data_IF_474278279031
#
_entry.id   IF_474278279031
#
_cell.length_a   1.000
_cell.length_b   1.000
_cell.length_c   1.000
_cell.angle_alpha   90.00
_cell.angle_beta   90.00
_cell.angle_gamma   90.00
#
_symmetry.space_group_name_H-M   'P 1'
#
loop_
_entity.id
_entity.type
_entity.pdbx_description
1 polymer ?
#
# COMPACT_ATOMS: atom_id res chain seq x y z
N UNK A 1 -23.84 22.71 -41.88
CA UNK A 1 -23.46 21.31 -41.36
C UNK A 1 -22.36 21.69 -39.98
N UNK A 2 -22.56 22.02 -38.98
CA UNK A 2 -22.10 22.63 -37.89
C UNK A 2 -20.77 21.24 -37.77
N UNK A 3 -19.62 21.73 -38.18
CA UNK A 3 -18.54 20.70 -37.10
C UNK A 3 -17.76 21.01 -35.55
N UNK A 4 -18.77 20.12 -34.89
CA UNK A 4 -18.64 20.04 -33.53
C UNK A 4 -17.34 19.38 -33.23
N UNK A 5 -16.38 20.66 -32.89
CA UNK A 5 -15.25 19.87 -32.59
C UNK A 5 -14.72 19.24 -31.66
N UNK A 6 -14.88 18.12 -31.21
CA UNK A 6 -14.76 17.40 -30.20
C UNK A 6 -13.54 18.00 -29.30
N UNK A 7 -13.80 18.66 -28.66
CA UNK A 7 -12.99 19.49 -27.58
C UNK A 7 -12.32 18.07 -26.88
N UNK A 8 -10.87 17.84 -27.46
CA UNK A 8 -10.07 16.84 -26.66
C UNK A 8 -9.92 17.10 -25.76
N UNK A 9 -9.47 16.41 -24.16
CA UNK A 9 -8.72 16.59 -23.23
C UNK A 9 -7.91 17.27 -23.34
N UNK A 10 -6.94 17.25 -23.93
CA UNK A 10 -5.43 17.50 -24.37
C UNK A 10 -5.44 18.99 -25.26
N UNK A 11 -6.58 19.69 -25.45
CA UNK A 11 -6.58 21.09 -25.73
C UNK A 11 -7.32 21.96 -24.06
N UNK A 12 -6.59 21.53 -23.26
CA UNK A 12 -7.79 22.15 -22.01
C UNK A 12 -6.03 22.66 -21.47
N UNK A 13 -6.49 23.94 -21.06
CA UNK A 13 -5.34 24.84 -19.97
C UNK A 13 -4.59 23.64 -19.10
N UNK A 14 -3.51 24.12 -18.69
CA UNK A 14 -2.90 23.35 -17.85
C UNK A 14 -3.18 23.27 -16.28
N UNK A 15 -3.72 24.48 -16.40
CA UNK A 15 -4.36 25.03 -14.59
C UNK A 15 -6.01 24.09 -14.44
N UNK A 16 -6.54 24.18 -16.01
CA UNK A 16 -8.07 23.30 -15.70
C UNK A 16 -7.65 22.08 -15.42
N UNK A 17 -6.52 20.90 -16.46
CA UNK A 17 -6.01 19.79 -16.15
C UNK A 17 -5.55 19.20 -14.92
N UNK A 18 -4.94 20.03 -13.76
CA UNK A 18 -4.35 20.45 -12.71
C UNK A 18 -5.82 19.55 -11.68
N UNK A 19 -6.80 21.10 -11.61
CA UNK A 19 -7.87 21.09 -11.17
C UNK A 19 -8.84 19.61 -11.27
N UNK A 20 -8.53 19.25 -12.51
CA UNK A 20 -9.38 17.77 -12.77
C UNK A 20 -8.73 17.09 -11.95
N UNK A 21 -7.51 16.47 -12.22
CA UNK A 21 -6.50 16.01 -11.47
C UNK A 21 -6.55 15.91 -9.71
N UNK A 22 -6.45 17.03 -9.42
CA UNK A 22 -7.13 17.13 -8.09
C UNK A 22 -8.07 16.71 -7.27
N UNK A 23 -9.16 16.17 -8.15
CA UNK A 23 -10.40 15.73 -7.80
C UNK A 23 -10.96 14.71 -8.17
N UNK A 24 -9.84 13.97 -8.85
CA UNK A 24 -9.78 12.83 -9.50
C UNK A 24 -9.74 11.25 -8.23
N UNK A 25 -10.23 10.46 -7.90
CA UNK A 25 -9.99 9.49 -6.78
C UNK A 25 -8.35 8.52 -7.33
N UNK A 26 -7.73 7.64 -6.80
CA UNK A 26 -6.68 7.47 -7.23
C UNK A 26 -6.90 6.61 -8.44
N UNK A 27 -7.69 5.69 -8.39
CA UNK A 27 -8.08 5.08 -9.68
C UNK A 27 -8.56 5.76 -11.26
N UNK A 28 -9.33 6.61 -11.18
CA UNK A 28 -9.62 7.51 -11.44
C UNK A 28 -8.00 8.50 -11.87
N UNK A 29 -7.54 8.84 -11.42
CA UNK A 29 -5.83 9.71 -11.38
C UNK A 29 -5.22 8.01 -12.64
N UNK A 30 -4.76 6.82 -11.70
CA UNK A 30 -4.16 5.84 -12.50
C UNK A 30 -4.86 5.44 -13.82
N UNK A 31 -5.71 5.41 -13.92
CA UNK A 31 -6.70 4.89 -15.24
C UNK A 31 -6.40 6.59 -16.39
N UNK A 32 -6.58 7.23 -15.97
CA UNK A 32 -6.29 8.79 -16.94
C UNK A 32 -4.53 8.27 -16.72
N UNK A 33 -3.50 7.93 -16.35
CA UNK A 33 -2.01 7.78 -16.84
C UNK A 33 -2.18 6.86 -17.63
N UNK A 34 -3.10 5.53 -18.26
CA UNK A 34 -3.01 4.56 -18.44
C UNK A 34 -3.64 4.92 -19.92
N UNK A 35 -3.95 6.29 -20.14
CA UNK A 35 -4.60 6.10 -21.49
C UNK A 35 -3.52 6.42 -22.56
N UNK A 36 -2.52 7.09 -22.39
CA UNK A 36 -1.07 8.30 -23.29
C UNK A 36 0.04 8.32 -22.38
N UNK A 37 1.13 8.61 -23.26
CA UNK A 37 2.31 8.91 -22.41
C UNK A 37 2.08 10.38 -21.66
N UNK A 38 1.43 11.14 -22.31
CA UNK A 38 1.17 12.39 -22.14
C UNK A 38 0.48 12.26 -20.81
N UNK A 39 -0.58 12.02 -20.50
CA UNK A 39 -1.51 11.85 -19.37
C UNK A 39 -0.68 10.56 -18.26
N UNK A 40 0.24 10.05 -18.38
CA UNK A 40 0.90 9.15 -17.72
C UNK A 40 2.22 9.91 -16.90
N UNK A 41 3.12 10.56 -18.00
CA UNK A 41 3.76 11.85 -17.20
C UNK A 41 3.16 13.08 -16.68
N UNK A 42 1.83 13.31 -16.33
CA UNK A 42 1.22 13.93 -15.14
C UNK A 42 0.99 13.17 -14.25
N UNK A 43 0.73 12.21 -14.34
CA UNK A 43 -0.08 11.45 -13.64
C UNK A 43 1.24 11.06 -12.59
N UNK A 44 2.44 10.86 -13.05
CA UNK A 44 3.22 10.27 -11.83
C UNK A 44 3.85 11.79 -11.31
N UNK A 45 3.84 12.83 -12.36
CA UNK A 45 4.22 14.15 -11.07
C UNK A 45 3.17 14.34 -10.37
N UNK A 46 1.98 14.41 -10.22
CA UNK A 46 0.67 14.43 -9.74
C UNK A 46 0.96 13.70 -8.49
N UNK A 47 1.52 12.56 -8.66
CA UNK A 47 1.75 11.01 -7.43
C UNK A 47 2.93 11.44 -6.74
N UNK A 48 4.17 11.52 -7.56
CA UNK A 48 4.72 12.76 -6.44
C UNK A 48 5.12 13.36 -5.41
N UNK A 49 4.27 14.62 -6.57
CA UNK A 49 4.07 15.28 -5.70
C UNK A 49 3.31 15.37 -4.24
N UNK A 50 2.89 14.60 -4.62
CA UNK A 50 1.44 14.16 -3.54
C UNK A 50 2.07 13.65 -1.99
N UNK A 51 2.50 12.41 -2.69
CA UNK A 51 3.69 11.84 -1.69
C UNK A 51 4.37 13.15 -1.04
N UNK A 52 5.49 13.66 -1.52
CA UNK A 52 6.47 14.39 -0.78
C UNK A 52 5.97 15.29 -0.06
N UNK A 53 4.23 16.36 -0.12
CA UNK A 53 4.12 17.07 0.13
C UNK A 53 3.23 16.22 1.61
N UNK A 54 3.23 14.98 1.90
CA UNK A 54 2.23 14.11 2.77
C UNK A 54 4.05 13.99 3.50
N UNK A 55 5.17 13.68 3.55
CA UNK A 55 6.19 13.39 4.37
C UNK A 55 6.78 14.83 4.21
N UNK A 56 6.34 15.86 3.45
CA UNK A 56 7.00 17.35 3.93
C UNK A 56 6.28 17.60 5.00
N UNK A 57 4.91 17.47 5.42
CA UNK A 57 4.03 17.58 6.70
C UNK A 57 5.17 17.20 7.82
N UNK A 58 5.87 15.61 7.96
CA UNK A 58 6.32 15.24 8.99
C UNK A 58 7.61 15.45 9.39
N UNK A 59 8.55 15.97 8.02
CA UNK A 59 9.65 15.83 7.75
C UNK A 59 10.03 17.31 7.10
N UNK A 60 11.39 17.73 6.74
CA UNK A 60 11.37 19.12 6.56
C UNK A 60 11.69 18.68 4.89
N UNK A 61 12.24 17.53 4.20
CA UNK A 61 12.47 17.50 2.73
C UNK A 61 12.07 15.89 2.45
N UNK A 62 11.44 15.75 1.77
CA UNK A 62 11.04 14.59 1.21
C UNK A 62 12.00 13.62 0.35
N UNK A 63 13.06 14.77 -0.19
CA UNK A 63 14.43 14.25 -0.70
C UNK A 63 15.30 13.74 -0.09
N UNK A 64 15.36 13.99 1.08
CA UNK A 64 16.01 13.41 2.13
C UNK A 64 15.61 11.96 2.90
N UNK A 65 14.49 12.29 3.25
CA UNK A 65 14.11 11.13 4.27
C UNK A 65 13.78 9.90 2.86
N UNK A 66 13.44 10.01 1.81
CA UNK A 66 13.32 8.68 0.81
C UNK A 66 14.63 8.14 0.21
N UNK A 67 15.77 8.56 0.09
CA UNK A 67 16.29 8.00 0.05
C UNK A 67 16.97 7.40 1.27
N UNK A 68 17.13 7.73 2.10
CA UNK A 68 17.25 7.38 3.20
C UNK A 68 16.46 5.96 3.94
N UNK A 69 15.60 6.16 3.52
CA UNK A 69 14.58 4.93 3.41
C UNK A 69 14.54 3.81 2.67
N UNK A 70 14.48 3.97 1.34
CA UNK A 70 14.87 3.18 0.54
C UNK A 70 16.52 2.59 0.67
N UNK A 71 17.24 3.30 1.09
CA UNK A 71 18.72 2.81 2.01
C UNK A 71 18.22 1.32 2.40
N UNK A 72 17.32 1.48 3.47
CA UNK A 72 17.44 0.89 4.40
C UNK A 72 16.24 -0.41 4.18
N UNK A 73 15.58 -0.25 3.03
CA UNK A 73 14.54 -1.09 2.61
C UNK A 73 13.05 -1.06 3.76
N UNK A 74 13.23 -0.18 3.72
CA UNK A 74 12.37 0.99 4.62
C UNK A 74 11.05 1.68 4.03
N UNK A 75 9.40 1.48 4.42
CA UNK A 75 8.29 1.72 3.56
C UNK A 75 7.70 2.92 4.78
N UNK A 76 6.86 4.16 4.47
CA UNK A 76 5.84 4.75 5.10
C UNK A 76 4.69 3.97 5.06
N UNK A 77 4.34 4.28 6.04
CA UNK A 77 2.50 2.99 6.53
C UNK A 77 1.59 4.05 6.88
N UNK A 78 0.52 3.62 7.78
CA UNK A 78 -0.12 4.01 8.44
C UNK A 78 -1.18 5.37 7.79
N UNK A 79 -1.65 5.97 8.58
CA UNK A 79 -1.98 7.08 8.49
C UNK A 79 -1.18 7.73 7.39
N UNK A 80 -0.16 8.15 7.13
CA UNK A 80 0.34 9.02 5.87
C UNK A 80 0.19 8.12 4.76
N UNK A 81 0.24 6.75 4.45
CA UNK A 81 0.21 6.25 3.41
C UNK A 81 -1.30 5.94 3.50
N UNK A 82 -2.81 5.57 4.15
CA UNK A 82 -3.44 6.02 3.51
C UNK A 82 -4.14 7.22 3.44
N UNK A 83 -3.46 8.50 3.74
CA UNK A 83 -3.74 9.49 3.15
C UNK A 83 -3.31 10.08 2.00
N UNK A 84 -2.53 9.10 1.36
CA UNK A 84 -1.99 9.36 0.15
C UNK A 84 -2.85 8.37 -1.03
N UNK A 85 -2.83 7.07 -0.43
CA UNK A 85 -4.04 6.36 -0.96
C UNK A 85 -5.86 6.72 -1.40
N UNK A 86 -6.31 7.59 -0.39
CA UNK A 86 -7.05 8.16 -0.37
C UNK A 86 -7.05 9.27 -1.31
N UNK A 87 -6.08 9.99 -1.38
CA UNK A 87 -5.85 11.38 -2.31
C UNK A 87 -6.58 12.73 -1.13
N UNK A 88 -6.30 12.23 0.58
CA UNK A 88 -7.37 13.10 1.16
C UNK A 88 -6.15 13.26 2.71
N UNK A 89 -5.31 14.85 2.69
CA UNK A 89 -4.89 15.02 3.79
C UNK A 89 -5.49 15.40 5.15
N UNK A 90 -6.63 15.33 5.20
CA UNK A 90 -7.23 15.42 6.35
C UNK A 90 -7.06 14.32 7.17
N UNK A 91 -6.61 12.75 6.86
CA UNK A 91 -6.44 11.40 7.42
C UNK A 91 -4.97 11.61 8.23
N UNK A 92 -4.05 12.49 7.53
CA UNK A 92 -2.96 12.99 8.19
C UNK A 92 -2.94 12.78 9.78
N UNK A 93 -2.58 11.94 10.46
CA UNK A 93 -2.41 11.59 11.76
C UNK A 93 -1.62 12.50 12.37
N UNK A 94 -1.34 12.58 13.71
CA UNK A 94 0.28 13.15 14.19
C UNK A 94 1.24 12.97 14.06
N UNK A 95 1.67 11.12 13.84
CA UNK A 95 2.45 10.64 13.58
C UNK A 95 2.82 10.15 12.24
N UNK A 96 4.34 9.90 11.93
CA UNK A 96 4.60 9.36 10.76
C UNK A 96 4.71 8.13 10.94
N UNK A 97 4.52 7.01 10.56
CA UNK A 97 4.79 5.25 10.52
C UNK A 97 5.68 5.19 9.65
N UNK A 98 6.87 4.73 9.85
CA UNK A 98 7.80 3.71 9.18
C UNK A 98 8.08 2.21 9.61
N UNK A 99 7.56 1.89 8.50
CA UNK A 99 8.21 0.23 8.89
C UNK A 99 9.56 -0.16 8.07
N UNK A 100 10.47 -0.90 8.98
CA UNK A 100 11.78 -1.33 8.70
C UNK A 100 11.74 -3.04 8.70
N UNK A 101 12.14 -3.61 7.74
CA UNK A 101 13.28 -5.04 7.89
C UNK A 101 13.91 -5.43 9.38
N UNK A 102 13.67 -6.35 9.95
CA UNK A 102 14.80 -6.90 10.80
C UNK A 102 16.11 -7.08 10.23
N UNK A 103 16.52 -6.57 9.14
CA UNK A 103 17.97 -6.79 8.66
C UNK A 103 18.50 -5.42 8.62
N UNK A 104 17.71 -4.08 8.44
CA UNK A 104 18.07 -3.36 8.38
C UNK A 104 17.48 -1.87 9.46
N UNK A 105 17.20 -2.63 10.71
CA UNK A 105 16.31 -1.95 11.36
C UNK A 105 17.87 -0.92 12.45
N UNK A 106 18.77 -1.56 12.57
CA UNK A 106 19.88 -1.21 13.10
C UNK A 106 20.39 0.21 12.14
N UNK A 107 20.85 -0.14 10.71
CA UNK A 107 20.90 1.02 9.79
C UNK A 107 19.88 1.93 9.53
N UNK A 108 18.81 1.71 9.51
CA UNK A 108 17.90 2.96 9.85
C UNK A 108 17.99 3.55 11.09
N UNK A 109 17.93 3.15 12.17
CA UNK A 109 17.82 3.73 13.36
C UNK A 109 19.57 4.69 13.54
N UNK A 110 20.42 3.86 13.02
CA UNK A 110 21.87 4.67 13.47
C UNK A 110 21.85 5.86 12.23
N UNK A 111 21.18 5.62 11.05
CA UNK A 111 20.98 7.43 10.04
C UNK A 111 19.99 7.96 10.86
N UNK A 112 19.02 7.70 11.51
CA UNK A 112 18.39 8.83 12.86
C UNK A 112 19.08 9.32 13.50
N UNK A 113 19.62 8.60 13.99
CA UNK A 113 20.69 9.16 15.31
C UNK A 113 22.26 10.09 15.61
N UNK A 114 22.09 10.03 13.51
CA UNK A 114 23.17 10.58 13.24
C UNK A 114 22.70 12.05 12.21
N UNK A 115 21.37 12.08 12.41
CA UNK A 115 20.56 13.89 12.08
C UNK A 115 20.51 14.36 13.38
N UNK A 116 21.21 15.73 13.44
CA UNK A 116 21.48 16.39 14.34
C UNK A 116 20.37 17.20 15.03
N UNK A 117 19.32 17.14 13.83
CA UNK A 117 17.92 17.70 14.62
C UNK A 117 16.77 16.69 14.65
N UNK A 118 17.19 15.45 14.68
CA UNK A 118 16.56 14.27 15.23
C UNK A 118 16.58 14.08 16.64
N UNK A 119 15.74 13.86 17.59
CA UNK A 119 15.72 12.85 18.57
C UNK A 119 14.85 12.38 18.72
N UNK A 120 15.97 10.82 19.33
CA UNK A 120 15.03 9.85 20.05
C UNK A 120 14.25 9.75 21.35
N UNK A 121 13.01 10.27 21.14
CA UNK A 121 11.77 10.61 22.53
C UNK A 121 11.80 9.13 23.28
N UNK A 122 11.75 8.44 22.77
CA UNK A 122 11.58 7.05 23.46
C UNK A 122 12.45 5.66 22.33
N UNK A 123 12.47 4.69 23.29
CA UNK A 123 13.47 3.82 22.72
C UNK A 123 12.73 2.05 23.96
N UNK A 124 12.88 0.81 22.83
CA UNK A 124 12.63 -0.56 23.07
C UNK A 124 13.48 -0.68 24.88
N UNK A 125 14.12 -0.27 25.32
CA UNK A 125 14.90 -0.45 26.65
C UNK A 125 14.09 -0.01 28.05
N UNK A 126 13.09 0.32 27.23
CA UNK A 126 11.79 1.12 28.47
C UNK A 126 10.58 0.02 28.58
N UNK A 127 10.44 -1.26 28.19
CA UNK A 127 9.95 -2.24 28.51
C UNK A 127 10.58 -3.54 28.69
N UNK A 128 10.11 -4.58 30.00
CA UNK A 128 10.64 -5.78 30.89
C UNK A 128 10.47 -6.44 30.24
N UNK A 129 9.79 -6.61 28.82
CA UNK A 129 9.33 -8.23 28.21
C UNK A 129 9.46 -7.88 26.40
N UNK A 130 10.12 -8.20 26.64
CA UNK A 130 9.93 -7.72 24.60
C UNK A 130 9.91 -9.80 24.22
N UNK A 131 8.90 -9.69 23.46
CA UNK A 131 8.30 -10.68 22.45
C UNK A 131 9.11 -10.68 21.50
N UNK A 132 9.89 -12.14 21.03
CA UNK A 132 10.71 -11.91 20.14
C UNK A 132 9.87 -11.88 18.57
N UNK A 133 8.90 -12.20 18.63
CA UNK A 133 7.48 -12.89 17.75
C UNK A 133 7.03 -11.45 17.40
N UNK A 134 7.68 -10.22 18.34
CA UNK A 134 6.28 -9.04 18.08
C UNK A 134 7.49 -7.75 17.70
N UNK A 135 6.65 -6.82 16.51
CA UNK A 135 7.54 -5.55 16.08
C UNK A 135 7.83 -5.21 17.18
N UNK A 136 8.99 -4.05 16.99
CA UNK A 136 9.86 -3.17 18.35
C UNK A 136 9.20 -1.73 17.48
N UNK A 137 8.68 -0.91 18.38
CA UNK A 137 8.23 0.56 17.96
C UNK A 137 10.22 1.52 18.37
N UNK A 138 9.95 2.56 18.17
CA UNK A 138 11.05 3.46 18.45
C UNK A 138 10.37 4.75 18.07
N UNK A 139 10.03 5.69 19.24
CA UNK A 139 10.10 7.16 18.52
C UNK A 139 11.09 8.40 18.82
N UNK A 140 11.02 8.59 17.48
CA UNK A 140 11.72 10.41 17.19
C UNK A 140 10.91 11.53 17.15
N UNK A 141 11.44 12.39 17.39
CA UNK A 141 10.96 13.59 16.96
C UNK A 141 11.83 14.41 16.02
N UNK A 142 10.84 14.80 14.53
CA UNK A 142 11.78 15.88 13.69
C UNK A 142 11.88 16.93 14.14
N UNK A 143 12.72 17.44 13.30
CA UNK A 143 13.43 18.98 13.21
C UNK A 143 12.44 19.73 13.45
N UNK A 144 10.71 19.62 12.88
CA UNK A 144 9.38 20.34 13.13
C UNK A 144 8.24 19.86 14.55
N UNK A 145 9.03 18.76 15.39
CA UNK A 145 9.11 18.27 16.47
C UNK A 145 7.57 17.22 16.27
N UNK A 146 7.79 17.08 15.06
CA UNK A 146 6.41 15.75 14.94
C UNK A 146 6.66 14.37 15.12
N UNK A 147 6.64 13.76 15.62
CA UNK A 147 6.88 12.14 16.05
C UNK A 147 6.76 11.28 14.49
N UNK A 148 7.50 10.32 14.88
CA UNK A 148 8.21 9.49 13.95
C UNK A 148 8.29 8.42 14.89
N UNK A 149 7.22 7.32 14.38
CA UNK A 149 7.71 5.84 14.56
C UNK A 149 8.13 5.26 13.81
N UNK A 150 9.22 4.89 13.96
CA UNK A 150 10.06 3.62 13.86
C UNK A 150 9.72 2.49 13.69
N UNK A 151 8.77 1.55 13.67
CA UNK A 151 8.19 0.00 13.31
C UNK A 151 9.39 -0.63 13.00
N UNK A 152 10.21 -1.50 13.89
CA UNK A 152 11.41 -2.37 13.56
C UNK A 152 10.33 -3.81 13.27
N UNK A 153 10.38 -4.48 12.18
CA UNK A 153 9.53 -6.01 12.24
C UNK A 153 11.03 -7.03 13.05
N UNK A 154 9.91 -8.25 13.27
CA UNK A 154 10.97 -9.04 13.88
C UNK A 154 11.25 -10.76 12.85
N UNK A 155 11.20 -9.65 11.23
CA UNK A 155 11.40 -10.33 10.24
C UNK A 155 11.93 -9.71 9.24
N UNK A 156 12.19 -10.84 8.43
CA UNK A 156 13.30 -10.03 7.42
C UNK A 156 12.21 -8.63 6.01
N UNK A 157 10.84 -9.16 6.21
CA UNK A 157 9.77 -8.00 5.96
C UNK A 157 9.68 -7.05 6.44
N UNK A 158 9.29 -5.61 5.79
CA UNK A 158 9.27 -4.21 6.28
C UNK A 158 7.22 -4.31 6.85
N UNK A 159 6.87 -5.34 5.95
CA UNK A 159 5.63 -5.02 5.71
C UNK A 159 4.70 -6.07 7.24
N UNK A 160 5.56 -6.71 7.89
CA UNK A 160 4.93 -7.86 8.69
C UNK A 160 4.18 -6.71 10.06
N UNK A 161 5.25 -5.51 10.44
CA UNK A 161 4.40 -4.77 11.62
C UNK A 161 2.45 -4.29 11.45
N UNK A 162 2.77 -4.42 9.91
CA UNK A 162 0.83 -3.67 10.06
C UNK A 162 0.19 -5.20 9.84
N UNK A 163 0.25 -5.91 9.88
CA UNK A 163 -0.38 -7.47 10.49
C UNK A 163 -0.93 -7.03 11.88
N UNK A 164 -0.91 -5.75 12.27
CA UNK A 164 -0.65 -5.69 14.21
C UNK A 164 -1.79 -4.13 14.22
N UNK A 165 -2.11 -3.88 12.79
CA UNK A 165 -2.77 -2.46 12.78
C UNK A 165 -4.25 -2.56 12.74
N UNK A 166 -5.00 -2.00 13.98
CA UNK A 166 -6.11 -2.18 14.57
C UNK A 166 -7.37 -2.00 13.22
N UNK A 167 -7.22 -2.09 11.51
CA UNK A 167 -7.96 -1.44 10.81
C UNK A 167 -7.40 -2.37 9.28
N UNK A 168 -8.29 -2.90 8.65
CA UNK A 168 -7.78 -3.05 6.80
C UNK A 168 -7.28 -1.70 6.42
N UNK A 169 -8.25 -0.30 6.88
CA UNK A 169 -7.91 0.69 6.23
C UNK A 169 -6.44 1.45 6.25
N UNK A 170 -5.56 0.47 7.42
CA UNK A 170 -3.77 1.25 7.73
C UNK A 170 -3.64 -0.11 6.82
N UNK A 171 -3.65 -0.81 5.98
CA UNK A 171 -2.71 -1.74 5.31
C UNK A 171 -2.30 -1.02 4.31
N UNK A 172 -1.68 0.18 3.75
CA UNK A 172 -1.27 0.86 2.90
C UNK A 172 0.11 0.70 3.11
N UNK A 173 1.15 1.24 2.06
CA UNK A 173 2.42 1.58 1.98
C UNK A 173 2.66 2.69 1.32
N UNK A 174 3.90 3.14 1.01
CA UNK A 174 4.28 4.20 0.12
C UNK A 174 6.46 4.10 0.18
N UNK A 175 7.09 4.02 -0.88
CA UNK A 175 8.12 4.35 -1.13
C UNK A 175 8.75 5.07 -1.63
N UNK A 176 9.66 5.25 -2.25
CA UNK A 176 10.55 6.22 -3.38
C UNK A 176 9.71 6.09 -4.66
N UNK A 177 9.86 4.64 -4.92
CA UNK A 177 9.70 3.66 -6.27
C UNK A 177 7.94 3.36 -6.28
N UNK A 178 7.37 3.18 -4.98
CA UNK A 178 5.79 2.29 -5.15
C UNK A 178 4.59 2.54 -4.24
N UNK A 179 4.26 2.36 -4.65
CA UNK A 179 2.96 2.29 -3.42
C UNK A 179 1.89 1.02 -3.53
N UNK A 180 1.12 0.96 -2.26
CA UNK A 180 0.08 -0.16 -2.45
C UNK A 180 -0.97 0.13 -1.40
N UNK A 181 -2.00 -0.87 -1.38
CA UNK A 181 -3.03 -1.36 -0.54
C UNK A 181 -3.60 -2.36 -0.61
N UNK A 182 -3.49 -3.19 0.69
CA UNK A 182 -3.47 -4.45 0.73
C UNK A 182 -5.09 -4.91 0.49
N UNK A 183 -6.47 -3.68 0.83
CA UNK A 183 -7.31 -4.19 0.71
C UNK A 183 -8.33 -3.06 -0.15
N UNK A 184 -7.64 -2.61 -1.61
CA UNK A 184 -8.06 -2.02 -2.53
C UNK A 184 -9.67 -1.55 -2.33
N UNK A 185 -10.32 -2.93 -2.47
CA UNK A 185 -11.93 -2.52 -2.61
C UNK A 185 -12.52 -2.42 -1.32
N UNK A 186 -12.13 -2.71 0.04
CA UNK A 186 -12.28 -1.85 1.05
C UNK A 186 -12.00 -0.44 1.25
N UNK A 187 -10.84 -0.06 1.01
CA UNK A 187 -10.47 1.23 1.37
C UNK A 187 -10.63 2.09 0.49
N UNK A 188 -10.57 2.01 -0.51
CA UNK A 188 -11.13 2.96 -1.46
C UNK A 188 -12.24 3.07 -1.60
N UNK A 189 -13.53 2.25 -1.18
CA UNK A 189 -14.98 2.82 -0.91
C UNK A 189 -15.20 2.94 0.56
N UNK A 190 -14.10 3.56 1.18
CA UNK A 190 -14.33 4.08 2.45
C UNK A 190 -14.84 3.24 3.39
N UNK A 191 -14.31 2.03 3.48
CA UNK A 191 -14.86 0.89 3.96
C UNK A 191 -13.69 0.04 4.50
N UNK A 192 -13.84 -0.54 5.98
CA UNK A 192 -12.68 -0.95 6.93
C UNK A 192 -13.38 -2.21 7.95
N UNK A 193 -11.96 -3.12 7.92
CA UNK A 193 -12.65 -4.43 8.79
C UNK A 193 -11.51 -3.56 9.88
N UNK A 194 -12.38 -4.08 11.25
CA UNK A 194 -11.27 -4.18 12.49
C UNK A 194 -11.64 -5.58 12.96
N UNK A 195 -10.42 -5.44 13.97
CA UNK A 195 -10.74 -6.95 15.15
C UNK A 195 -11.59 -6.35 15.99
N UNK A 196 -12.05 -7.56 16.65
CA UNK A 196 -13.39 -7.33 17.79
C UNK A 196 -12.59 -6.95 19.19
N UNK A 197 -11.56 -6.56 19.36
CA UNK A 197 -10.63 -6.41 20.73
C UNK A 197 -9.94 -5.49 20.35
N UNK A 198 -9.77 -4.33 20.42
CA UNK A 198 -8.75 -3.09 20.13
C UNK A 198 -8.76 -2.72 21.75
N UNK A 199 -7.30 -2.48 21.79
CA UNK A 199 -7.20 -1.39 22.93
C UNK A 199 -7.53 0.01 22.71
N UNK A 200 -7.39 1.01 23.95
CA UNK A 200 -8.15 2.28 23.73
C UNK A 200 -7.96 3.45 22.60
N UNK A 201 -6.09 2.78 22.60
CA UNK A 201 -5.40 3.40 21.56
C UNK A 201 -5.94 3.05 20.14
N UNK A 202 -6.37 2.42 19.97
CA UNK A 202 -6.41 1.80 18.53
C UNK A 202 -7.69 2.04 18.16
N UNK A 203 -8.76 1.83 19.47
CA UNK A 203 -10.55 2.54 18.76
C UNK A 203 -10.12 4.00 18.63
N UNK A 204 -9.37 4.88 19.55
CA UNK A 204 -9.22 6.19 19.06
C UNK A 204 -9.01 6.09 17.64
N UNK A 205 -8.18 5.72 17.62
CA UNK A 205 -7.32 5.58 15.83
C UNK A 205 -7.85 5.43 14.75
N UNK A 206 -9.11 4.04 15.22
CA UNK A 206 -9.92 4.03 14.44
C UNK A 206 -10.99 4.54 14.60
N UNK A 207 -11.60 5.83 15.32
CA UNK A 207 -12.61 6.82 15.32
C UNK A 207 -11.94 7.99 14.71
N UNK A 208 -10.83 8.26 14.54
CA UNK A 208 -10.02 9.20 14.04
C UNK A 208 -10.27 9.14 12.21
N UNK A 209 -9.77 7.73 11.78
CA UNK A 209 -10.17 7.22 10.67
C UNK A 209 -11.55 7.43 9.80
N UNK A 210 -12.45 6.94 10.95
CA UNK A 210 -13.53 6.91 10.77
C UNK A 210 -14.28 8.53 10.13
N UNK A 211 -13.92 9.38 11.53
CA UNK A 211 -14.21 11.01 11.81
C UNK A 211 -13.83 11.37 10.41
N UNK A 212 -13.02 11.33 10.05
CA UNK A 212 -11.83 12.65 9.07
C UNK A 212 -11.93 11.76 7.24
N UNK A 213 -12.11 10.22 7.72
CA UNK A 213 -11.99 9.63 6.34
C UNK A 213 -13.18 9.34 5.88
N UNK A 214 -13.97 9.76 6.52
CA UNK A 214 -15.63 9.04 6.28
C UNK A 214 -15.77 7.51 6.17
N UNK A 215 -14.65 7.15 6.91
CA UNK A 215 -14.99 5.08 6.65
C UNK A 215 -16.47 4.75 7.59
N UNK A 216 -16.47 3.48 7.06
CA UNK A 216 -17.56 2.56 7.60
C UNK A 216 -16.66 1.33 8.23
N UNK A 217 -16.11 1.58 8.99
CA UNK A 217 -15.52 0.35 9.98
C UNK A 217 -16.64 -0.49 11.09
N UNK A 218 -16.84 -2.36 10.60
CA UNK A 218 -17.37 -2.82 11.18
C UNK A 218 -16.04 -4.36 11.80
N UNK A 219 -16.84 -4.42 12.81
CA UNK A 219 -15.63 -6.00 12.99
C UNK A 219 -16.20 -6.90 12.17
N UNK A 220 -17.21 -7.20 11.29
CA UNK A 220 -18.06 -7.97 10.99
C UNK A 220 -17.71 -7.92 9.19
N UNK A 221 -16.95 -8.13 8.31
CA UNK A 221 -16.54 -7.91 6.59
C UNK A 221 -17.48 -7.86 6.15
N UNK A 222 -18.91 -8.59 6.64
CA UNK A 222 -19.83 -9.00 5.78
C UNK A 222 -20.56 -7.31 5.81
N UNK A 223 -20.42 -6.41 6.83
CA UNK A 223 -21.43 -5.41 6.65
C UNK A 223 -20.69 -4.75 5.84
N UNK A 224 -19.36 -4.66 5.38
CA UNK A 224 -18.53 -3.52 4.74
C UNK A 224 -17.87 -3.89 3.50
N UNK A 225 -18.44 -5.17 3.17
CA UNK A 225 -17.75 -5.60 2.13
C UNK A 225 -18.43 -4.89 0.78
N UNK A 226 -17.62 -4.72 -0.54
CA UNK A 226 -17.56 -4.42 -1.39
C UNK A 226 -17.80 -5.54 -2.77
N UNK A 227 -19.39 -5.01 -3.62
CA UNK A 227 -19.95 -4.46 -3.54
C UNK A 227 -21.18 -4.62 -2.67
N UNK A 228 -21.97 -3.92 -1.85
CA UNK A 228 -22.43 -4.21 -0.78
C UNK A 228 -23.34 -5.34 -1.26
N UNK A 229 -23.13 -6.53 -0.13
CA UNK A 229 -23.78 -7.54 -0.24
C UNK A 229 -25.18 -7.20 -0.71
N UNK A 230 -26.12 -8.17 -1.35
CA UNK A 230 -27.57 -8.05 -1.48
C UNK A 230 -28.41 -7.94 -0.39
N UNK A 231 -27.88 -7.84 1.12
CA UNK A 231 -28.21 -8.16 2.71
C UNK A 231 -29.18 -6.70 2.64
N UNK A 232 -28.35 -5.57 1.80
CA UNK A 232 -29.59 -4.34 2.16
C UNK A 232 -30.20 -4.03 1.19
N UNK A 233 -30.53 -4.60 -0.19
CA UNK A 233 -31.82 -4.60 -0.94
C UNK A 233 -32.98 -5.93 -0.37
N UNK A 234 -32.41 -7.12 0.52
CA UNK A 234 -33.07 -7.74 1.11
C UNK A 234 -33.94 -6.87 2.29
N UNK A 235 -33.61 -5.92 3.11
CA UNK A 235 -33.77 -5.79 4.45
C UNK A 235 -34.61 -4.42 3.15
N UNK A 236 -34.77 -3.98 2.60
CA UNK A 236 -35.30 -2.76 2.03
C UNK A 236 -36.66 -3.66 1.70
N UNK A 237 -36.74 -4.97 0.94
CA UNK A 237 -38.13 -5.36 0.53
C UNK A 237 -38.70 -6.57 1.24
N UNK A 238 -37.89 -6.45 2.37
CA UNK A 238 -38.93 -7.32 3.88
C UNK A 238 -39.40 -8.51 3.61
N UNK A 239 -38.22 -9.42 2.75
CA UNK A 239 -38.27 -10.62 2.34
C UNK A 239 -37.98 -11.23 3.36
N UNK A 240 -37.36 -11.34 4.73
CA UNK A 240 -36.59 -11.69 5.61
C UNK A 240 -37.62 -13.11 6.13
N UNK A 241 -38.93 -13.89 5.48
CA UNK A 241 -39.31 -14.88 5.79
C UNK A 241 -39.09 -15.83 4.85
N UNK A 242 -38.17 -15.73 4.03
CA UNK A 242 -37.08 -17.06 3.16
C UNK A 242 -35.90 -17.18 3.49
N UNK A 243 -35.91 -18.42 4.65
CA UNK A 243 -34.62 -18.77 5.38
C UNK A 243 -33.87 -19.49 4.08
N UNK A 244 -33.97 -19.60 2.66
CA UNK A 244 -32.99 -19.66 1.47
C UNK A 244 -32.56 -18.09 1.17
N UNK A 245 -32.99 -17.31 1.06
CA UNK A 245 -32.80 -15.89 0.84
C UNK A 245 -31.44 -15.69 2.04
N UNK A 246 -31.19 -16.29 3.06
CA UNK A 246 -30.32 -15.72 4.31
C UNK A 246 -29.30 -16.71 3.92
N UNK A 247 -29.55 -17.84 3.35
CA UNK A 247 -28.50 -18.62 3.43
C UNK A 247 -27.70 -18.69 2.05
N UNK A 248 -28.17 -17.88 1.08
CA UNK A 248 -27.49 -17.47 -0.26
C UNK A 248 -26.74 -16.37 0.32
N UNK A 249 -27.27 -15.14 0.54
CA UNK A 249 -26.16 -14.12 1.12
C UNK A 249 -25.28 -14.44 1.94
N UNK A 250 -25.34 -15.95 3.11
CA UNK A 250 -24.06 -16.25 3.35
C UNK A 250 -23.12 -17.27 2.79
N UNK A 251 -23.56 -17.16 1.31
CA UNK A 251 -22.59 -18.04 0.48
C UNK A 251 -21.46 -17.84 -0.08
N UNK A 252 -21.44 -16.38 -0.57
CA UNK A 252 -19.93 -15.53 -1.05
C UNK A 252 -18.63 -15.66 -0.08
N UNK A 253 -18.08 -16.38 -0.05
CA UNK A 253 -16.93 -16.09 0.72
C UNK A 253 -15.81 -15.11 0.65
N UNK A 254 -15.96 -14.24 1.60
CA UNK A 254 -15.22 -13.08 1.16
C UNK A 254 -14.16 -13.20 0.54
N UNK A 255 -13.62 -14.26 0.99
CA UNK A 255 -11.85 -14.85 0.46
C UNK A 255 -11.90 -14.42 -1.27
N UNK A 256 -13.29 -15.24 -1.96
CA UNK A 256 -13.00 -14.70 -3.67
C UNK A 256 -12.60 -13.75 -4.05
N UNK A 257 -13.42 -12.49 -3.71
CA UNK A 257 -12.87 -11.51 -3.28
C UNK A 257 -12.13 -10.40 -2.37
N UNK A 258 -11.40 -11.41 -2.18
CA UNK A 258 -9.79 -10.05 -1.28
C UNK A 258 -10.75 -9.75 0.06
N UNK A 259 -11.18 -9.46 0.65
CA UNK A 259 -12.14 -8.63 1.94
C UNK A 259 -12.13 -9.64 2.90
N UNK A 260 -11.89 -10.75 2.94
CA UNK A 260 -11.50 -11.46 4.30
C UNK A 260 -10.30 -11.57 5.04
N UNK A 261 -11.04 -10.68 6.42
CA UNK A 261 -9.23 -10.44 7.08
C UNK A 261 -8.32 -10.92 7.38
N UNK A 262 -9.06 -12.37 7.57
CA UNK A 262 -8.35 -13.32 8.24
C UNK A 262 -7.57 -14.16 7.11
N UNK A 263 -7.83 -14.02 5.90
CA UNK A 263 -7.29 -14.28 4.20
C UNK A 263 -5.96 -13.91 4.64
N UNK A 264 -4.90 -14.82 4.65
CA UNK A 264 -3.72 -14.08 3.84
C UNK A 264 -3.52 -13.60 2.97
N UNK A 265 -2.94 -12.82 3.16
CA UNK A 265 -2.29 -11.06 2.21
C UNK A 265 -1.33 -10.73 2.01
N UNK A 266 -0.82 -10.87 1.17
CA UNK A 266 0.49 -9.85 0.32
C UNK A 266 0.23 -8.58 -0.73
N UNK A 267 1.07 -7.94 -0.48
CA UNK A 267 1.08 -6.66 -1.69
C UNK A 267 1.39 -7.23 -3.26
N UNK A 268 0.87 -7.38 -3.82
CA UNK A 268 0.59 -8.31 -5.59
C UNK A 268 -0.08 -9.96 -5.50
N UNK A 269 -0.77 -9.61 -5.02
CA UNK A 269 -2.43 -10.91 -4.70
C UNK A 269 -3.29 -9.55 -5.72
N UNK A 270 -4.13 -10.83 -5.77
CA UNK A 270 -5.21 -10.22 -7.22
C UNK A 270 -6.53 -8.95 -6.26
N UNK A 271 -6.25 -9.42 -4.43
CA UNK A 271 -7.45 -8.08 -3.86
C UNK A 271 -6.77 -6.55 -3.84
N UNK A 272 -5.02 -7.00 -3.74
CA UNK A 272 -4.36 -5.84 -4.03
C UNK A 272 -4.38 -4.93 -4.80
N UNK A 273 -3.63 -3.51 -4.64
CA UNK A 273 -3.67 -2.99 -5.39
C UNK A 273 -1.48 -2.23 -5.26
N UNK A 274 -0.73 -2.55 -6.38
CA UNK A 274 0.66 -1.91 -6.06
C UNK A 274 0.88 -1.24 -7.56
N UNK A 275 1.41 -0.41 -7.70
CA UNK A 275 1.46 0.62 -8.81
C UNK A 275 2.86 1.34 -8.19
N UNK A 276 3.56 1.71 -9.75
CA UNK A 276 4.51 2.60 -9.85
C UNK A 276 4.06 4.53 -9.43
N UNK A 277 5.28 5.14 -9.14
CA UNK A 277 5.29 6.33 -9.76
C UNK A 277 6.04 6.53 -11.20
N UNK A 278 6.98 6.03 -11.04
CA UNK A 278 7.67 6.25 -12.62
C UNK A 278 7.90 4.78 -13.42
N UNK A 279 6.75 4.52 -13.78
CA UNK A 279 6.36 2.78 -14.47
C UNK A 279 7.36 2.59 -15.46
N UNK A 280 8.05 3.68 -16.40
CA UNK A 280 9.05 3.37 -17.42
C UNK A 280 10.17 3.81 -16.86
N UNK A 281 10.69 3.98 -15.56
CA UNK A 281 12.10 3.68 -14.80
C UNK A 281 12.01 2.61 -14.11
N UNK A 282 10.69 1.48 -13.99
CA UNK A 282 10.82 0.93 -13.40
C UNK A 282 11.72 -0.38 -14.10
N UNK A 283 12.96 -0.38 -13.76
CA UNK A 283 13.66 -1.75 -14.21
C UNK A 283 13.52 -2.67 -13.01
N UNK A 284 12.78 -4.24 -13.44
CA UNK A 284 12.02 -5.03 -12.66
C UNK A 284 13.08 -5.76 -12.40
N UNK A 285 14.59 -5.75 -12.97
CA UNK A 285 15.68 -6.39 -12.03
C UNK A 285 16.58 -5.56 -11.04
N UNK A 286 16.39 -4.19 -11.18
CA UNK A 286 16.89 -3.74 -9.96
C UNK A 286 15.68 -4.00 -9.04
N UNK A 287 14.03 -3.84 -9.29
CA UNK A 287 13.45 -4.38 -8.00
C UNK A 287 13.28 -5.30 -7.64
N UNK A 288 14.00 -6.07 -8.27
CA UNK A 288 13.96 -7.58 -7.49
C UNK A 288 15.31 -7.65 -6.92
N UNK A 289 16.70 -6.72 -7.56
CA UNK A 289 17.80 -7.02 -6.89
C UNK A 289 17.69 -6.35 -5.36
N UNK A 290 16.50 -5.14 -5.14
CA UNK A 290 16.79 -4.52 -4.10
C UNK A 290 15.13 -4.53 -3.53
N UNK A 291 14.64 -5.89 -3.52
CA UNK A 291 13.35 -6.39 -2.76
C UNK A 291 12.24 -5.39 -2.90
N UNK A 292 11.99 -4.27 -3.62
CA UNK A 292 11.17 -3.57 -3.93
C UNK A 292 9.86 -4.19 -4.05
N UNK A 293 8.65 -4.29 -3.24
CA UNK A 293 7.36 -5.04 -3.66
C UNK A 293 7.04 -4.43 -5.01
N UNK A 294 6.39 -5.07 -5.86
CA UNK A 294 6.30 -7.17 -5.36
C UNK A 294 7.05 -7.83 -5.18
N UNK A 295 7.93 -7.67 -5.43
CA UNK A 295 9.32 -7.92 -5.57
C UNK A 295 10.00 -8.80 -4.32
N UNK A 296 10.52 -9.25 -4.26
CA UNK A 296 11.75 -9.57 -3.17
C UNK A 296 10.99 -10.64 -2.06
N UNK A 297 11.01 -10.41 -0.19
CA UNK A 297 10.53 -10.61 0.52
C UNK A 297 9.79 -9.83 1.34
N UNK A 298 8.44 -10.34 0.72
CA UNK A 298 7.25 -9.86 1.30
C UNK A 298 6.50 -10.31 2.38
N UNK A 299 6.40 -9.79 3.42
CA UNK A 299 5.17 -10.90 4.42
C UNK A 299 3.75 -11.24 3.92
N UNK A 300 3.65 -12.51 3.93
CA UNK A 300 2.24 -12.97 4.04
C UNK A 300 1.68 -12.88 5.52
N UNK A 301 0.70 -11.90 5.42
CA UNK A 301 -0.23 -11.37 6.69
C UNK A 301 -1.27 -12.22 6.42
N UNK A 302 -2.15 -12.07 7.78
CA UNK A 302 -3.42 -12.17 8.23
C UNK A 302 -4.04 -10.86 9.44
N UNK A 303 -4.88 -10.43 9.05
CA UNK A 303 -5.35 -9.81 10.13
C UNK A 303 -5.62 -10.91 11.27
N UNK A 304 -5.85 -11.12 12.77
CA UNK A 304 -5.90 -11.50 13.92
C UNK A 304 -7.43 -11.03 13.49
N UNK A 305 -8.40 -12.60 13.70
CA UNK A 305 -9.44 -12.50 14.11
C UNK A 305 -10.45 -13.66 14.43
N UNK A 306 -11.88 -13.68 14.13
CA UNK A 306 -12.32 -15.11 14.57
C UNK A 306 -12.45 -16.18 12.92
N UNK A 307 -11.74 -16.73 13.53
CA UNK A 307 -11.31 -18.19 12.40
C UNK A 307 -12.90 -17.94 11.39
N UNK A 308 -12.25 -17.78 10.02
CA UNK A 308 -14.27 -18.45 9.04
C UNK A 308 -14.01 -19.87 9.66
N UNK A 309 -14.85 -20.46 10.29
CA UNK A 309 -14.94 -21.95 10.27
C UNK A 309 -15.15 -22.62 9.20
N UNK A 310 -15.78 -22.25 8.10
CA UNK A 310 -16.09 -22.91 6.78
C UNK A 310 -15.04 -22.74 5.34
N UNK A 311 -13.70 -22.85 5.72
CA UNK A 311 -12.85 -23.50 5.08
C UNK A 311 -11.57 -22.28 4.38
N UNK A 312 -12.06 -21.47 5.60
CA UNK A 312 -10.52 -20.67 5.34
C UNK A 312 -9.13 -21.80 6.06
N UNK A 313 -9.08 -22.20 7.13
CA UNK A 313 -7.76 -22.81 7.43
C UNK A 313 -7.89 -23.77 6.73
N UNK A 314 -8.41 -24.70 5.78
CA UNK A 314 -7.92 -25.76 4.97
C UNK A 314 -7.63 -25.54 3.70
N UNK A 315 -7.64 -24.12 3.12
CA UNK A 315 -6.72 -23.60 2.11
C UNK A 315 -5.82 -22.37 2.39
N UNK A 316 -5.11 -22.20 3.44
CA UNK A 316 -3.68 -21.57 3.49
C UNK A 316 -2.69 -22.32 3.77
N UNK A 317 -2.19 -22.57 2.73
CA UNK A 317 -1.08 -22.96 1.60
C UNK A 317 0.00 -22.03 1.59
N UNK A 318 -0.39 -20.68 1.81
CA UNK A 318 0.69 -19.43 2.16
C UNK A 318 1.26 -19.39 4.02
N UNK A 319 0.35 -19.48 4.73
CA UNK A 319 0.53 -19.32 5.96
C UNK A 319 0.01 -20.56 6.81
N UNK A 320 1.21 -21.08 7.37
CA UNK A 320 0.91 -22.43 8.26
C UNK A 320 0.53 -22.25 9.74
N UNK A 321 0.84 -20.51 10.03
CA UNK A 321 1.00 -20.26 11.53
C UNK A 321 0.34 -18.67 10.95
N UNK A 322 0.28 -18.21 12.33
CA UNK A 322 0.27 -16.87 12.25
C UNK A 322 0.88 -15.13 10.92
N UNK A 323 1.93 -15.49 10.91
CA UNK A 323 2.81 -15.13 9.98
C UNK A 323 3.83 -16.00 9.67
N UNK A 324 4.43 -15.80 8.54
CA UNK A 324 5.32 -16.34 7.48
C UNK A 324 6.09 -15.27 6.39
N UNK A 325 7.03 -15.67 6.48
CA UNK A 325 8.36 -14.91 5.18
C UNK A 325 7.96 -15.73 3.95
N UNK A 326 7.56 -15.05 3.07
CA UNK A 326 7.22 -16.16 1.43
C UNK A 326 8.69 -15.21 0.74
N UNK A 327 9.35 -15.56 0.08
CA UNK A 327 9.95 -15.09 -0.91
C UNK A 327 9.26 -15.05 -2.39
N UNK A 328 9.00 -13.85 -2.53
CA UNK A 328 7.82 -13.57 -4.18
C UNK A 328 9.14 -13.91 -4.83
N UNK A 329 9.51 -14.96 -5.54
CA UNK A 329 10.65 -14.65 -6.92
C UNK A 329 10.53 -14.86 -8.33
N UNK A 330 9.06 -14.63 -7.99
CA UNK A 330 8.30 -14.76 -9.30
C UNK A 330 7.16 -13.54 -9.67
N UNK A 331 7.11 -13.15 -11.01
CA UNK A 331 6.33 -12.03 -11.56
C UNK A 331 4.85 -12.07 -10.28
N UNK A 332 4.37 -10.75 -10.20
CA UNK A 332 3.58 -10.09 -8.98
C UNK A 332 2.46 -10.73 -9.66
N UNK A 333 1.30 -11.49 -9.21
CA UNK A 333 0.34 -11.59 -9.93
C UNK A 333 -0.89 -10.40 -10.37
N UNK A 334 -0.86 -9.40 -10.13
CA UNK A 334 -1.46 -8.67 -10.38
C UNK A 334 -0.50 -7.23 -10.32
N UNK A 335 -0.54 -5.89 -11.23
CA UNK A 335 -0.07 -4.64 -10.98
C UNK A 335 -1.40 -4.01 -10.89
N UNK A 336 -1.58 -2.83 -10.45
CA UNK A 336 -2.01 -1.47 -10.89
C UNK A 336 -2.22 -0.92 -12.31
N UNK A 337 -3.49 -0.62 -12.25
CA UNK A 337 -3.81 -0.76 -13.81
C UNK A 337 -2.89 0.48 -14.82
N UNK A 338 -1.92 1.30 -14.18
CA UNK A 338 -1.33 2.82 -14.81
C UNK A 338 -0.29 1.43 -15.09
N UNK A 339 0.54 0.56 -14.17
CA UNK A 339 2.18 -0.31 -14.51
C UNK A 339 1.42 -1.34 -15.25
N UNK A 340 0.33 -1.67 -15.81
CA UNK A 340 -0.16 -2.84 -16.27
C UNK A 340 -0.68 -2.47 -17.78
N UNK A 341 -0.87 -0.98 -17.86
CA UNK A 341 -0.76 -0.29 -18.97
C UNK A 341 0.53 0.18 -19.77
N UNK A 342 0.91 0.16 -18.95
CA UNK A 342 2.85 0.34 -19.15
C UNK A 342 3.23 -1.13 -20.48
N UNK A 343 3.13 -2.58 -19.49
CA UNK A 343 3.75 -3.37 -19.64
C UNK A 343 3.29 -3.67 -20.74
N UNK A 344 2.14 -3.51 -20.73
CA UNK A 344 1.37 -4.09 -22.17
C UNK A 344 1.79 -3.52 -23.31
N UNK A 345 2.42 -2.02 -23.17
CA UNK A 345 3.25 -1.36 -24.51
C UNK A 345 4.48 -2.46 -24.52
N UNK A 346 5.12 -2.00 -23.79
CA UNK A 346 6.56 -3.28 -23.64
C UNK A 346 6.64 -3.93 -24.50
N UNK A 347 5.80 -5.63 -23.83
CA UNK A 347 5.60 -6.15 -24.39
C UNK A 347 5.07 -6.61 -26.05
N UNK A 348 4.51 -5.16 -26.25
CA UNK A 348 3.98 -4.96 -27.83
C UNK A 348 5.16 -4.29 -28.81
N UNK A 349 6.25 -4.59 -27.98
CA UNK A 349 7.96 -3.78 -28.61
C UNK A 349 8.26 -2.39 -28.43
N UNK A 350 7.55 -1.66 -28.06
CA UNK A 350 8.20 -0.59 -27.86
C UNK A 350 9.39 -0.47 -27.06
N UNK A 351 10.43 -0.80 -27.83
CA UNK A 351 11.68 -0.63 -27.32
C UNK A 351 12.18 0.55 -26.29
N UNK A 352 11.97 0.52 -25.38
CA UNK A 352 12.51 1.40 -24.01
C UNK A 352 13.75 1.05 -23.88
N UNK A 353 14.62 -0.05 -24.30
CA UNK A 353 16.31 -0.24 -23.80
C UNK A 353 16.85 0.53 -23.83
N UNK A 354 16.87 1.61 -24.72
CA UNK A 354 17.71 2.90 -24.74
C UNK A 354 17.91 4.27 -24.09
N UNK A 355 17.07 4.53 -23.21
CA UNK A 355 16.92 5.70 -22.51
C UNK A 355 16.87 5.37 -21.17
N UNK A 356 17.04 4.31 -21.00
CA UNK A 356 17.59 4.32 -19.50
C UNK A 356 19.01 3.91 -19.14
N UNK A 357 19.28 3.18 -19.69
CA UNK A 357 20.56 2.98 -20.47
C UNK A 357 21.59 3.78 -20.16
N UNK A 358 21.23 5.20 -20.61
CA UNK A 358 22.46 6.69 -20.59
C UNK A 358 22.08 7.27 -19.76
N UNK A 359 20.66 7.22 -18.62
CA UNK A 359 20.62 7.80 -17.21
C UNK A 359 21.13 7.23 -15.80
N UNK A 360 22.10 6.04 -16.05
CA UNK A 360 22.17 5.50 -14.65
C UNK A 360 23.90 6.34 -14.57
N UNK A 361 24.35 5.93 -13.03
CA UNK A 361 25.65 6.56 -12.71
C UNK A 361 26.75 5.52 -13.08
N UNK A 362 27.73 5.97 -13.64
CA UNK A 362 28.48 5.22 -13.70
C UNK A 362 29.26 4.24 -13.13
N UNK A 363 28.85 3.85 -11.48
CA UNK A 363 29.20 3.42 -10.46
C UNK A 363 29.10 2.18 -10.40
N UNK A 364 27.57 1.78 -11.40
CA UNK A 364 27.00 0.26 -11.06
C UNK A 364 27.66 -0.68 -11.54
N UNK A 365 29.07 -2.13 -10.34
CA UNK A 365 29.45 -2.57 -11.17
C UNK A 365 28.61 -4.02 -12.42
N UNK A 366 29.49 -3.54 -13.35
CA UNK A 366 28.83 -4.83 -14.57
C UNK A 366 28.40 -6.40 -14.51
N UNK A 367 28.91 -6.69 -13.07
CA UNK A 367 28.28 -8.28 -12.96
C UNK A 367 26.88 -9.20 -12.84
N UNK A 368 26.16 -7.98 -13.12
CA UNK A 368 24.64 -8.56 -13.56
C UNK A 368 24.11 -8.76 -15.23
N UNK A 369 25.11 -8.61 -16.14
CA UNK A 369 25.16 -8.99 -16.96
C UNK A 369 24.83 -9.98 -17.78
N UNK A 370 24.22 -11.33 -17.37
CA UNK A 370 24.24 -12.23 -17.90
C UNK A 370 23.53 -13.65 -17.13
N UNK A 371 22.83 -12.84 -16.71
CA UNK A 371 21.48 -13.77 -15.62
C UNK A 371 20.19 -14.09 -16.98
N UNK A 372 19.89 -15.24 -17.75
CA UNK A 372 19.31 -15.29 -18.78
C UNK A 372 17.51 -14.95 -18.14
N UNK A 373 16.99 -14.03 -18.58
CA UNK A 373 15.52 -13.83 -18.54
C UNK A 373 14.87 -15.65 -19.07
N UNK A 374 14.88 -16.14 -17.79
CA UNK A 374 14.03 -17.42 -18.36
C UNK A 374 12.46 -17.18 -18.03
N UNK A 375 11.92 -17.01 -19.23
CA UNK A 375 10.43 -17.06 -19.39
C UNK A 375 10.19 -18.70 -18.25
N UNK A 376 9.03 -18.73 -17.94
CA UNK A 376 8.80 -19.70 -17.12
C UNK A 376 7.48 -20.02 -18.65
N UNK A 377 7.40 -21.57 -18.31
CA UNK A 377 6.45 -22.44 -19.23
C UNK A 377 5.06 -22.61 -18.63
#
# INVERSE_FOLDING_TARGET
>A
MSVQSKLTFMSLPLDILQEIEDHLDLLALLSLGGTCVYFRDRVAGTLAFERDVIIEHYWASAKVLLPMLTRCHAVISGEAALAFVMRNRSLLGRELEICVSAQHSDDLLSDFDAEPLVQCAWGPNAWPYMDRDQPTAYLYLSPSGDPIRIICSHTDSPFTPMSYYPTTALYNYMDEFSFGCAYRDLTLNHSAVSPFALTDEEEVRVLHIAARGGFRNSNWPAEVAVPPRPFVLFNVLGVWDNLLTVDLVNTVCLRSTYQCAGQPRFFGDRGSLVDFFEPDMVDHAIMVHWHHPPYGRTAIWRMPGLDCDYGCGSGDYLLRDVLSDVCMVGQPMHYGPFTSAVLRRVLVGESQRDRIWNSMPDNIRLETRNLPWCSPA
#
